data_IF_189601782136
#
_entry.id   IF_189601782136
#
_cell.length_a   1.000
_cell.length_b   1.000
_cell.length_c   1.000
_cell.angle_alpha   90.00
_cell.angle_beta   90.00
_cell.angle_gamma   90.00
#
_symmetry.space_group_name_H-M   'P 1'
#
loop_
_entity.id
_entity.type
_entity.pdbx_description
1 polymer ?
#
# COMPACT_ATOMS: atom_id res chain seq x y z
N UNK A 1 -33.09 -45.42 -23.54
CA UNK A 1 -32.01 -44.03 -24.44
C UNK A 1 -31.95 -43.09 -23.39
N UNK A 2 -32.07 -42.96 -22.62
CA UNK A 2 -32.34 -41.37 -21.79
C UNK A 2 -30.82 -40.73 -22.19
N UNK A 3 -31.03 -39.70 -22.96
CA UNK A 3 -30.14 -38.37 -23.29
C UNK A 3 -29.58 -38.16 -21.71
N UNK A 4 -28.33 -38.42 -21.25
CA UNK A 4 -27.80 -37.78 -20.24
C UNK A 4 -27.62 -36.14 -21.04
N UNK A 5 -28.90 -35.43 -20.02
CA UNK A 5 -28.25 -34.16 -20.76
C UNK A 5 -26.88 -33.80 -19.54
N UNK A 6 -25.64 -33.38 -20.75
CA UNK A 6 -24.68 -32.77 -19.61
C UNK A 6 -25.16 -31.16 -19.28
N UNK A 7 -25.47 -31.01 -17.84
CA UNK A 7 -25.76 -29.91 -17.63
C UNK A 7 -24.74 -29.00 -17.21
N UNK A 8 -24.38 -27.98 -18.50
CA UNK A 8 -23.81 -26.88 -18.80
C UNK A 8 -23.50 -26.07 -17.41
N UNK A 9 -22.02 -25.87 -16.84
CA UNK A 9 -22.01 -25.06 -15.12
C UNK A 9 -22.23 -23.93 -15.42
N UNK A 10 -23.32 -23.52 -14.93
CA UNK A 10 -23.86 -22.04 -15.09
C UNK A 10 -23.14 -21.02 -14.55
N UNK A 11 -22.41 -20.12 -15.45
CA UNK A 11 -21.46 -19.21 -15.39
C UNK A 11 -22.24 -18.07 -14.45
N UNK A 12 -23.50 -18.45 -14.19
CA UNK A 12 -24.33 -17.00 -13.12
C UNK A 12 -23.65 -17.28 -11.41
N UNK A 13 -23.39 -18.78 -11.11
CA UNK A 13 -23.34 -19.50 -9.40
C UNK A 13 -22.15 -19.06 -9.13
N UNK A 14 -20.96 -18.52 -9.53
CA UNK A 14 -19.87 -17.88 -8.94
C UNK A 14 -19.87 -15.92 -8.83
N UNK A 15 -21.48 -15.70 -8.01
CA UNK A 15 -21.35 -14.23 -7.71
C UNK A 15 -22.02 -13.78 -7.15
N UNK A 16 -22.00 -14.98 -6.28
CA UNK A 16 -22.63 -14.42 -5.05
C UNK A 16 -21.58 -14.91 -3.45
N UNK A 17 -20.53 -15.10 -3.67
CA UNK A 17 -19.88 -15.00 -2.70
C UNK A 17 -18.99 -13.54 -2.12
N UNK A 18 -20.01 -13.05 -0.98
CA UNK A 18 -19.77 -12.03 -0.40
C UNK A 18 -17.96 -11.04 -0.63
N UNK A 19 -17.70 -10.09 -1.66
CA UNK A 19 -16.34 -9.83 -1.03
C UNK A 19 -15.94 -9.83 0.24
N UNK A 20 -14.76 -11.18 0.16
CA UNK A 20 -14.24 -11.01 1.62
C UNK A 20 -13.43 -9.19 1.66
N UNK A 21 -13.87 -8.46 3.04
CA UNK A 21 -12.92 -7.33 2.86
C UNK A 21 -11.48 -7.86 2.99
N UNK A 22 -10.90 -7.13 1.87
CA UNK A 22 -9.33 -7.49 2.16
C UNK A 22 -8.14 -7.05 3.28
N UNK A 23 -8.19 -5.95 3.17
CA UNK A 23 -7.92 -5.25 4.58
C UNK A 23 -9.19 -4.93 5.87
N UNK A 24 -9.21 -4.79 6.55
CA UNK A 24 -9.74 -4.16 7.62
C UNK A 24 -9.81 -2.76 7.57
N UNK A 25 -10.72 -1.74 7.87
CA UNK A 25 -10.08 -0.47 8.38
C UNK A 25 -9.29 -0.62 9.24
N UNK A 26 -9.07 -1.23 10.62
CA UNK A 26 -8.06 -1.56 11.48
C UNK A 26 -6.73 -1.89 11.40
N UNK A 27 -6.87 -2.72 10.54
CA UNK A 27 -5.46 -3.69 9.79
C UNK A 27 -4.86 -2.31 8.82
N UNK A 28 -5.85 -1.79 8.25
CA UNK A 28 -5.00 -0.47 7.22
C UNK A 28 -4.34 0.81 8.42
N UNK A 29 -5.54 0.95 9.33
CA UNK A 29 -4.94 1.97 9.91
C UNK A 29 -3.40 1.39 11.09
N UNK A 30 -3.12 0.59 10.91
CA UNK A 30 -2.00 -0.35 11.96
C UNK A 30 -0.85 -0.16 11.02
N UNK A 31 -1.49 -0.48 9.64
CA UNK A 31 0.26 -0.82 9.11
C UNK A 31 0.54 0.64 8.48
N UNK A 32 -0.49 1.56 8.37
CA UNK A 32 -0.52 2.72 8.19
C UNK A 32 0.52 3.75 8.67
N UNK A 33 0.02 2.94 10.49
CA UNK A 33 1.01 4.15 11.77
C UNK A 33 2.46 3.21 11.54
N UNK A 34 2.43 1.79 11.35
CA UNK A 34 4.20 1.40 11.31
C UNK A 34 4.69 1.81 10.07
N UNK A 35 4.40 2.37 9.19
CA UNK A 35 5.15 2.69 7.71
C UNK A 35 5.12 3.98 8.53
N UNK A 36 4.30 4.90 8.70
CA UNK A 36 5.09 6.23 8.79
C UNK A 36 5.36 6.07 10.44
N UNK A 37 6.16 5.65 10.76
CA UNK A 37 6.78 5.63 11.66
C UNK A 37 7.63 5.13 11.24
N UNK A 38 8.07 3.95 11.30
CA UNK A 38 9.65 3.17 10.94
C UNK A 38 9.71 3.60 8.93
N UNK A 39 9.71 4.26 8.42
CA UNK A 39 10.03 5.32 7.33
C UNK A 39 10.93 6.57 7.52
N UNK A 40 10.90 6.93 8.94
CA UNK A 40 11.93 7.70 9.13
C UNK A 40 12.29 7.20 10.17
N UNK A 41 12.65 6.31 10.96
CA UNK A 41 13.62 5.63 11.66
C UNK A 41 14.56 4.62 10.96
N UNK A 42 15.70 4.70 11.56
CA UNK A 42 16.67 3.95 10.36
C UNK A 42 16.07 2.72 11.08
N UNK A 43 15.58 2.10 10.60
CA UNK A 43 14.30 0.39 10.88
C UNK A 43 13.78 0.21 9.68
N UNK A 44 14.47 -0.78 8.65
CA UNK A 44 13.64 -1.28 7.51
C UNK A 44 12.13 -1.12 7.48
N UNK A 45 11.20 -0.61 6.80
CA UNK A 45 9.74 -0.22 6.80
C UNK A 45 9.06 -1.57 6.53
N UNK A 46 10.23 -1.82 5.44
CA UNK A 46 9.27 -3.48 4.78
C UNK A 46 9.57 -4.64 5.30
N UNK A 47 10.33 -4.15 6.05
CA UNK A 47 10.62 -5.90 6.98
C UNK A 47 9.38 -5.99 7.99
N UNK A 48 9.26 -4.48 8.43
CA UNK A 48 7.81 -4.26 9.65
C UNK A 48 6.48 -4.33 9.18
N UNK A 49 6.28 -3.96 7.85
CA UNK A 49 5.27 -4.56 7.60
C UNK A 49 4.61 -5.86 7.30
N UNK A 50 5.93 -6.53 6.29
CA UNK A 50 5.49 -7.79 6.56
C UNK A 50 5.58 -8.76 7.90
N UNK A 51 5.90 -8.14 8.45
CA UNK A 51 6.14 -8.82 9.74
C UNK A 51 4.32 -8.56 10.67
N UNK A 52 4.14 -7.06 10.36
CA UNK A 52 2.89 -6.50 10.90
C UNK A 52 1.50 -7.43 10.31
N UNK A 53 1.40 -7.53 8.74
CA UNK A 53 1.00 -8.24 7.92
C UNK A 53 0.87 -10.60 8.33
N UNK A 54 1.72 -10.80 8.77
CA UNK A 54 1.64 -11.72 9.74
C UNK A 54 1.45 -11.79 11.15
N UNK A 55 1.25 -11.13 11.46
CA UNK A 55 0.71 -10.56 13.08
C UNK A 55 -0.64 -10.49 13.11
N UNK A 56 -0.98 -9.92 11.70
CA UNK A 56 -2.56 -9.22 11.79
C UNK A 56 -3.30 -10.37 10.80
N UNK A 57 -2.91 -11.37 10.66
CA UNK A 57 -2.86 -12.67 9.73
C UNK A 57 -3.93 -12.19 8.33
N UNK A 58 -3.42 -11.40 7.49
CA UNK A 58 -4.03 -10.68 6.65
C UNK A 58 -4.20 -11.18 5.95
N UNK A 59 -4.81 -12.14 5.05
CA UNK A 59 -5.10 -13.08 3.87
C UNK A 59 -4.66 -14.65 4.14
N UNK A 60 -4.60 -15.17 5.73
CA UNK A 60 -4.08 -16.26 6.42
C UNK A 60 -5.52 -17.31 6.76
N UNK A 61 -6.43 -16.84 5.57
CA UNK A 61 -7.81 -18.12 5.88
C UNK A 61 -7.32 -19.37 5.72
N UNK A 62 -7.56 -20.27 6.62
CA UNK A 62 -7.34 -21.72 5.57
C UNK A 62 -7.77 -21.96 4.69
N UNK A 63 -9.02 -21.92 5.08
CA UNK A 63 -10.09 -21.87 3.95
C UNK A 63 -10.50 -21.03 2.59
N UNK A 64 -9.63 -19.83 2.46
CA UNK A 64 -9.10 -19.37 1.02
C UNK A 64 -8.74 -20.29 0.22
N UNK A 65 -9.10 -19.79 -1.18
CA UNK A 65 -8.42 -20.52 -2.47
C UNK A 65 -7.34 -19.76 -2.35
N UNK A 66 -6.35 -20.79 -3.48
CA UNK A 66 -5.06 -20.29 -3.77
C UNK A 66 -5.35 -18.84 -4.47
N UNK A 67 -6.07 -18.59 -5.82
CA UNK A 67 -6.40 -17.32 -6.28
C UNK A 67 -6.74 -16.10 -5.26
N UNK A 68 -7.52 -16.45 -4.31
CA UNK A 68 -7.84 -15.81 -3.24
C UNK A 68 -6.57 -15.14 -2.49
N UNK A 69 -6.08 -16.14 -1.60
CA UNK A 69 -4.89 -15.58 -1.48
C UNK A 69 -3.80 -14.84 -2.39
N UNK A 70 -3.35 -15.01 -3.42
CA UNK A 70 -3.00 -14.09 -4.64
C UNK A 70 -3.15 -12.71 -4.27
N UNK A 71 -4.58 -12.39 -4.85
CA UNK A 71 -5.68 -11.21 -4.86
C UNK A 71 -5.23 -10.44 -3.28
N UNK A 72 -5.19 -11.34 -1.98
CA UNK A 72 -5.05 -10.61 -0.63
C UNK A 72 -3.60 -10.21 -0.49
N UNK A 73 -2.73 -10.84 -1.34
CA UNK A 73 -0.91 -10.30 -1.47
C UNK A 73 -1.33 -8.76 -2.10
N UNK A 74 -1.63 -9.37 -3.19
CA UNK A 74 -1.43 -8.03 -3.93
C UNK A 74 -2.20 -6.85 -4.18
N UNK A 75 -3.48 -6.51 -3.15
CA UNK A 75 -4.26 -5.76 -2.73
C UNK A 75 -3.24 -5.22 -1.90
N UNK A 76 -2.58 -5.91 -0.28
CA UNK A 76 -1.98 -5.97 0.44
C UNK A 76 -0.63 -5.12 0.32
N UNK A 77 0.18 -5.46 -0.90
CA UNK A 77 1.19 -5.52 -1.50
C UNK A 77 1.02 -3.86 -2.37
N UNK A 78 -0.22 -3.86 -2.66
CA UNK A 78 -0.55 -2.08 -3.76
C UNK A 78 -0.64 -1.22 -2.36
N UNK A 79 -1.54 -1.38 -1.27
CA UNK A 79 -1.70 -0.85 -0.28
C UNK A 79 -0.80 -0.17 0.31
N UNK A 80 0.10 -0.97 0.37
CA UNK A 80 2.03 -0.44 1.44
C UNK A 80 2.78 0.29 0.73
N UNK A 81 2.86 -0.04 -1.03
CA UNK A 81 3.02 1.73 -1.82
C UNK A 81 2.11 2.58 -1.73
N UNK A 82 0.46 2.44 -1.52
CA UNK A 82 -0.05 3.72 -1.43
C UNK A 82 0.32 4.56 -0.11
N UNK A 83 0.46 3.43 1.06
CA UNK A 83 0.84 4.36 2.62
C UNK A 83 3.11 5.04 2.14
N UNK A 84 3.50 4.47 1.60
CA UNK A 84 4.99 5.07 1.32
C UNK A 84 4.74 6.50 0.68
N UNK A 85 3.85 6.26 -0.33
CA UNK A 85 3.80 7.72 -0.93
C UNK A 85 3.28 8.74 0.08
N UNK A 86 2.13 8.12 0.97
CA UNK A 86 1.65 9.13 2.13
C UNK A 86 3.01 9.65 2.74
N UNK A 87 3.77 8.54 3.10
CA UNK A 87 5.17 9.14 3.86
C UNK A 87 5.58 10.28 3.42
N UNK A 88 6.13 10.17 1.89
CA UNK A 88 6.34 10.67 0.88
C UNK A 88 5.79 12.56 1.09
N UNK A 89 5.04 12.19 1.05
CA UNK A 89 3.99 13.25 1.18
C UNK A 89 4.18 13.85 2.44
N UNK A 90 4.07 13.46 3.15
CA UNK A 90 3.82 13.93 5.16
C UNK A 90 5.47 14.93 4.96
N UNK A 91 6.52 14.58 4.76
CA UNK A 91 7.75 15.24 4.60
C UNK A 91 7.53 15.95 3.25
N UNK A 92 7.37 16.15 2.63
CA UNK A 92 6.86 17.56 1.52
C UNK A 92 6.00 18.17 2.52
N UNK A 93 5.21 17.92 2.99
CA UNK A 93 4.12 18.88 3.37
C UNK A 93 4.88 20.06 4.40
N UNK A 94 6.08 18.63 5.43
CA UNK A 94 6.51 19.47 6.47
C UNK A 94 7.73 20.63 6.37
N UNK A 95 8.36 19.64 4.83
CA UNK A 95 9.26 20.99 4.79
C UNK A 95 8.88 21.66 3.27
N UNK A 96 7.46 21.92 3.47
CA UNK A 96 7.05 22.72 2.23
C UNK A 96 7.55 23.77 1.75
N UNK A 97 8.29 24.84 2.91
CA UNK A 97 8.58 26.28 2.57
C UNK A 97 10.30 26.21 2.21
N UNK A 98 10.91 24.99 2.77
CA UNK A 98 12.01 24.59 2.02
C UNK A 98 12.45 24.14 0.73
N UNK A 99 11.50 23.27 0.58
CA UNK A 99 11.10 22.48 -0.92
C UNK A 99 10.91 23.46 -2.26
N UNK A 100 9.80 24.73 -1.55
CA UNK A 100 9.77 25.79 -2.72
C UNK A 100 10.73 26.80 -2.30
N UNK A 101 11.63 26.62 -1.14
CA UNK A 101 12.75 27.54 -1.46
C UNK A 101 13.68 26.78 -2.86
N UNK A 102 13.87 25.75 -2.71
CA UNK A 102 14.46 24.96 -3.58
C UNK A 102 14.27 25.15 -4.97
N UNK A 103 12.93 24.84 -5.10
CA UNK A 103 12.52 25.10 -6.25
C UNK A 103 12.41 26.39 -7.00
N UNK A 104 12.54 27.85 -6.16
CA UNK A 104 12.64 28.67 -6.55
C UNK A 104 14.04 29.21 -7.16
N UNK A 105 14.86 28.23 -6.22
CA UNK A 105 16.26 28.58 -6.49
C UNK A 105 16.70 27.73 -8.22
N UNK A 106 15.74 26.64 -8.93
CA UNK A 106 16.12 26.04 -9.76
C UNK A 106 15.79 26.57 -10.80
N UNK A 107 14.40 27.44 -10.50
CA UNK A 107 13.96 28.66 -12.01
C UNK A 107 15.01 30.14 -11.73
N UNK A 108 16.00 30.16 -11.09
CA UNK A 108 16.87 31.23 -10.93
C UNK A 108 15.95 32.49 -10.53
N UNK A 109 15.41 32.23 -9.62
CA UNK A 109 14.89 33.39 -9.10
C UNK A 109 15.28 33.60 -7.33
N UNK A 110 15.83 32.93 -6.89
CA UNK A 110 16.48 32.66 -5.40
C UNK A 110 18.50 32.09 -5.67
N UNK A 111 18.89 33.24 -5.29
CA UNK A 111 20.20 32.70 -4.90
C UNK A 111 20.35 32.11 -3.42
N UNK A 112 19.79 32.30 -2.73
CA UNK A 112 19.73 32.23 -1.95
C UNK A 112 19.42 30.21 -1.77
N UNK A 113 18.05 29.94 -2.44
CA UNK A 113 17.64 28.13 -2.73
C UNK A 113 18.64 28.27 -3.98
N UNK A 114 19.55 28.64 -4.48
CA UNK A 114 20.78 28.13 -5.55
C UNK A 114 21.70 27.62 -4.91
N UNK A 115 22.16 28.26 -3.69
CA UNK A 115 23.66 27.82 -2.71
C UNK A 115 23.06 26.37 -2.11
N UNK A 116 21.68 26.57 -1.73
CA UNK A 116 21.46 25.14 -0.59
C UNK A 116 21.19 23.95 -1.48
N UNK A 117 21.21 24.66 -2.84
CA UNK A 117 21.13 23.45 -3.79
C UNK A 117 22.54 22.79 -4.30
N UNK A 118 23.29 23.56 -4.78
CA UNK A 118 25.02 23.38 -4.76
C UNK A 118 25.72 22.71 -3.87
N UNK A 119 25.70 22.99 -2.37
CA UNK A 119 26.00 22.55 -0.96
C UNK A 119 25.79 21.67 -0.40
N UNK A 120 24.61 20.77 -1.37
CA UNK A 120 24.11 19.78 -1.04
C UNK A 120 25.02 18.64 -1.59
#
# INVERSE_FOLDING_TARGET
MGGVAVQEPDPSADQSRPDKTVLTLGQAAILGVVEGLTEYLPVSSTGHLLLAERILSIGDDPAASVEQKARTKEATDAYTICIQIGAIIAVLGLYFRRVKQMLLGLVGKDAAGRQLLISV
#
